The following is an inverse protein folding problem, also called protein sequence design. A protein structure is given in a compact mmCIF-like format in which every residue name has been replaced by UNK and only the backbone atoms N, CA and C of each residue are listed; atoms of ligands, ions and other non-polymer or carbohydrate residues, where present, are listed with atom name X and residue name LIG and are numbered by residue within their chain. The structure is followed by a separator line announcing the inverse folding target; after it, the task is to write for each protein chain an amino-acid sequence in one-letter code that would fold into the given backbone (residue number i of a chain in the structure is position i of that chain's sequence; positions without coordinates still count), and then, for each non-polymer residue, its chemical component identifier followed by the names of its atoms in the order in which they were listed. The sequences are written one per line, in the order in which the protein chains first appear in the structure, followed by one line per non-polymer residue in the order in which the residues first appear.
data_IF_985152693943
#
_entry.id   IF_985152693943
#
_cell.length_a   1.000
_cell.length_b   1.000
_cell.length_c   1.000
_cell.angle_alpha   90.00
_cell.angle_beta   90.00
_cell.angle_gamma   90.00
#
_symmetry.space_group_name_H-M   'P 1'
#
loop_
_entity.id
_entity.type
_entity.pdbx_description
1 polymer ?
#
# COMPACT_ATOMS: atom_id res chain seq x y z
N UNK A 1 -19.98 12.38 17.09
CA UNK A 1 -19.81 11.08 16.17
C UNK A 1 -18.09 11.27 15.65
N UNK A 2 -17.48 10.60 15.79
CA UNK A 2 -15.96 11.25 15.95
C UNK A 2 -15.73 11.03 14.42
N UNK A 3 -14.90 12.11 13.73
CA UNK A 3 -14.43 12.14 12.66
C UNK A 3 -13.50 10.95 12.51
N UNK A 4 -13.69 9.63 11.50
CA UNK A 4 -13.22 8.59 11.69
C UNK A 4 -11.85 9.23 10.53
N UNK A 5 -10.58 8.65 11.53
CA UNK A 5 -9.27 9.12 10.47
C UNK A 5 -9.83 8.66 8.77
N UNK A 6 -9.22 9.94 7.64
CA UNK A 6 -10.00 9.75 7.11
C UNK A 6 -8.33 9.62 5.92
N UNK A 7 -8.28 8.42 5.71
CA UNK A 7 -6.76 8.75 4.72
C UNK A 7 -6.81 9.18 3.30
N UNK A 8 -5.81 10.14 3.15
CA UNK A 8 -5.69 11.12 2.16
C UNK A 8 -4.95 10.57 0.97
N UNK A 9 -5.08 10.45 -0.18
CA UNK A 9 -4.34 9.47 -1.61
C UNK A 9 -2.82 10.16 -1.56
N UNK A 10 -3.45 11.89 -1.60
CA UNK A 10 -2.06 12.93 -1.60
C UNK A 10 -0.88 12.50 -0.59
N UNK A 11 -1.33 12.09 0.69
CA UNK A 11 -0.37 12.21 1.71
C UNK A 11 0.14 11.10 1.92
N UNK A 12 -0.10 9.74 1.50
CA UNK A 12 -0.17 8.08 1.04
C UNK A 12 1.00 8.58 -0.30
N UNK A 13 0.62 9.30 -1.24
CA UNK A 13 1.84 9.38 -2.48
C UNK A 13 2.78 10.09 -1.92
N UNK A 14 2.74 11.49 -1.82
CA UNK A 14 4.24 12.33 -1.03
C UNK A 14 5.13 11.12 -0.15
N UNK A 15 4.28 10.31 0.91
CA UNK A 15 5.40 9.30 1.64
C UNK A 15 5.96 8.73 0.64
N UNK A 16 5.21 7.72 -0.34
CA UNK A 16 6.02 6.97 -1.00
C UNK A 16 6.89 7.65 -2.10
N UNK A 17 6.89 8.93 -2.45
CA UNK A 17 7.95 9.93 -3.14
C UNK A 17 9.03 9.95 -2.16
N UNK A 18 8.47 10.35 -0.94
CA UNK A 18 9.88 10.61 -0.21
C UNK A 18 10.62 9.60 0.32
N UNK A 19 9.86 8.20 1.00
CA UNK A 19 10.43 7.54 1.66
C UNK A 19 10.58 6.32 1.53
N UNK A 20 10.11 5.63 -0.04
CA UNK A 20 10.37 4.52 -1.06
C UNK A 20 10.92 4.96 -2.09
N UNK A 21 11.08 6.32 -2.29
CA UNK A 21 11.34 6.41 -3.63
C UNK A 21 10.82 6.60 -5.51
N UNK A 22 9.44 6.82 -4.74
CA UNK A 22 8.47 6.05 -5.68
C UNK A 22 8.49 7.63 -7.00
N UNK A 23 8.45 7.77 -8.39
CA UNK A 23 7.96 8.21 -9.09
C UNK A 23 6.84 8.81 -9.30
N UNK A 24 6.49 10.16 -9.09
CA UNK A 24 5.21 10.87 -8.67
C UNK A 24 4.26 10.28 -9.26
N UNK A 25 3.92 9.71 -10.36
CA UNK A 25 3.02 9.12 -11.14
C UNK A 25 2.47 7.52 -10.85
N UNK A 26 3.56 7.10 -10.49
CA UNK A 26 3.09 5.37 -9.74
C UNK A 26 2.59 5.74 -8.66
N UNK A 27 3.72 6.42 -7.95
CA UNK A 27 3.08 6.95 -6.25
C UNK A 27 1.52 7.74 -6.24
N UNK A 28 1.16 8.63 -6.77
CA UNK A 28 -0.24 8.86 -6.54
C UNK A 28 -0.89 7.97 -7.07
N UNK A 29 -1.77 6.58 -8.10
CA UNK A 29 -2.10 5.55 -8.41
C UNK A 29 -2.39 4.75 -7.32
N UNK A 30 -1.02 4.32 -6.75
CA UNK A 30 -0.68 3.30 -5.32
C UNK A 30 -1.71 4.36 -4.67
N UNK A 31 -1.21 5.44 -4.23
CA UNK A 31 -1.72 6.00 -3.14
C UNK A 31 -3.55 6.13 -2.97
N UNK A 32 -3.82 6.43 -4.32
CA UNK A 32 -5.36 6.20 -4.75
C UNK A 32 -6.10 4.76 -3.80
N UNK A 33 -5.01 3.90 -4.32
CA UNK A 33 -5.69 2.48 -3.83
C UNK A 33 -5.74 2.30 -2.66
N UNK A 34 -4.54 2.89 -1.86
CA UNK A 34 -4.43 2.32 -0.34
C UNK A 34 -5.01 3.17 0.60
N UNK A 35 -5.45 4.67 -0.06
CA UNK A 35 -5.99 5.37 0.90
C UNK A 35 -7.68 4.89 0.66
N UNK A 36 -7.98 4.46 -0.40
CA UNK A 36 -9.41 3.60 -1.08
C UNK A 36 -9.64 2.48 0.02
N UNK A 37 -8.46 1.81 0.00
CA UNK A 37 -8.83 0.30 0.88
C UNK A 37 -8.99 0.62 2.03
N UNK A 38 -8.75 1.59 2.94
CA UNK A 38 -8.30 1.73 4.33
C UNK A 38 -9.66 2.37 4.90
N UNK A 39 -9.65 3.28 3.89
CA UNK A 39 -11.44 4.15 4.05
C UNK A 39 -12.42 3.41 3.67
N UNK A 40 -12.29 2.54 2.55
CA UNK A 40 -13.14 1.48 3.03
C UNK A 40 -13.00 0.72 4.29
N UNK A 41 -12.15 0.05 5.17
CA UNK A 41 -11.43 -0.29 6.32
C UNK A 41 -11.59 -1.96 5.58
N UNK A 42 -10.66 -1.89 4.64
CA UNK A 42 -10.27 -2.82 4.39
C UNK A 42 -8.13 -3.23 4.69
N UNK A 43 -7.99 -3.63 5.53
CA UNK A 43 -6.84 -3.59 6.13
C UNK A 43 -6.00 -4.69 5.66
N UNK A 44 -6.28 -5.69 4.48
CA UNK A 44 -5.80 -6.82 4.17
C UNK A 44 -4.17 -6.09 3.12
N UNK A 45 -3.28 -7.57 3.03
CA UNK A 45 -2.24 -7.28 2.52
C UNK A 45 -2.74 -7.53 1.28
N UNK A 46 -3.37 -7.90 0.55
CA UNK A 46 -3.99 -8.11 -0.27
C UNK A 46 -4.49 -7.16 -1.38
N UNK A 47 -5.29 -6.06 -0.34
CA UNK A 47 -5.78 -4.55 -1.10
C UNK A 47 -4.82 -3.82 -1.15
N UNK A 48 -3.19 -3.76 -0.54
CA UNK A 48 -2.74 -2.91 -1.15
C UNK A 48 -1.07 -3.14 -1.59
N UNK A 49 -0.87 -4.19 -0.89
CA UNK A 49 0.13 -4.94 -1.87
C UNK A 49 0.27 -4.90 -3.08
N UNK A 50 -0.32 -5.28 -3.83
CA UNK A 50 -0.10 -5.27 -5.61
C UNK A 50 0.04 -3.71 -6.03
N UNK A 51 -0.85 -2.90 -5.37
CA UNK A 51 -0.81 -1.49 -6.11
C UNK A 51 0.82 -1.27 -6.03
N UNK A 52 1.40 -1.28 -4.52
CA UNK A 52 2.59 -1.03 -3.66
C UNK A 52 3.93 -1.36 -4.44
N UNK A 53 3.75 -3.13 -5.19
CA UNK A 53 4.61 -3.55 -5.97
C UNK A 53 4.68 -2.91 -7.09
N UNK A 54 3.75 -2.98 -7.96
CA UNK A 54 3.63 -2.15 -9.52
C UNK A 54 3.97 -0.64 -9.53
N UNK A 55 4.01 0.00 -8.21
CA UNK A 55 4.52 1.18 -7.74
C UNK A 55 6.13 1.55 -7.72
N UNK A 56 6.48 0.16 -6.89
CA UNK A 56 8.16 0.08 -7.07
C UNK A 56 8.52 -0.53 -7.96
N UNK A 57 8.18 -1.37 -8.85
CA UNK A 57 8.34 -2.09 -10.58
C UNK A 57 8.68 -0.66 -11.24
N UNK A 58 7.19 0.21 -11.36
CA UNK A 58 7.72 1.01 -12.48
C UNK A 58 8.29 2.40 -12.02
N UNK A 59 8.73 2.08 -10.62
CA UNK A 59 10.04 3.51 -9.93
C UNK A 59 11.51 2.95 -9.82
N UNK A 60 11.91 1.66 -10.64
CA UNK A 60 12.90 0.80 -10.70
C UNK A 60 13.41 0.29 -9.63
N UNK A 61 12.61 0.42 -8.13
CA UNK A 61 12.75 0.18 -6.99
C UNK A 61 12.71 -1.45 -6.98
N UNK A 62 13.57 -2.18 -5.73
CA UNK A 62 13.18 -3.38 -6.00
C UNK A 62 12.54 -3.99 -5.08
N UNK A 63 11.20 -5.26 -5.52
CA UNK A 63 9.94 -5.56 -5.48
C UNK A 63 10.27 -6.03 -3.73
N UNK A 64 11.80 -6.91 -3.68
CA UNK A 64 11.94 -7.43 -2.43
C UNK A 64 12.19 -6.22 -1.28
N UNK A 65 11.65 -4.82 -1.05
CA UNK A 65 11.93 -3.95 -0.21
C UNK A 65 9.52 -3.67 -0.27
N UNK A 66 9.14 -4.24 -0.68
CA UNK A 66 7.39 -4.25 -0.67
C UNK A 66 7.54 -4.01 0.90
N UNK A 67 7.28 -5.36 0.97
CA UNK A 67 6.86 -5.35 2.62
C UNK A 67 7.20 -5.05 3.52
N UNK A 68 8.78 -4.26 3.92
CA UNK A 68 9.46 -3.04 4.30
C UNK A 68 8.77 -2.03 4.38
N UNK A 69 8.33 -1.85 2.76
CA UNK A 69 7.80 -0.43 2.43
C UNK A 69 6.17 0.00 3.20
N UNK A 70 5.13 -1.43 3.43
CA UNK A 70 4.30 -1.78 3.25
C UNK A 70 4.38 -1.34 5.16
N UNK A 71 4.74 -1.96 5.60
CA UNK A 71 4.69 -1.99 7.24
C UNK A 71 4.92 -0.40 7.37
N UNK A 72 5.97 0.06 7.24
CA UNK A 72 6.42 1.59 7.33
C UNK A 72 5.20 2.47 6.99
N UNK A 73 4.56 2.08 5.87
CA UNK A 73 3.74 3.09 5.13
C UNK A 73 2.37 2.96 6.64
N UNK A 74 1.88 1.53 6.78
CA UNK A 74 0.77 1.41 7.86
C UNK A 74 1.39 2.21 9.11
N UNK A 75 2.34 1.83 9.19
CA UNK A 75 2.68 2.42 10.96
C UNK A 75 2.79 4.22 10.84
N UNK A 76 3.27 4.25 9.40
CA UNK A 76 3.11 5.92 9.70
C UNK A 76 1.51 6.40 9.52
N UNK A 77 0.32 5.78 8.61
CA UNK A 77 -0.55 6.19 8.94
C UNK A 77 -1.62 5.70 10.04
N UNK A 78 -0.63 4.76 11.10
CA UNK A 78 -1.54 3.92 12.06
C UNK A 78 -2.88 3.36 11.90
N UNK A 79 -2.53 2.59 10.38
CA UNK A 79 -3.19 1.40 10.09
C UNK A 79 -2.66 0.18 10.42
N UNK A 80 -3.25 -1.13 10.49
CA UNK A 80 -2.67 -2.08 10.93
C UNK A 80 -3.09 -3.21 9.56
N UNK A 81 -2.09 -3.65 9.23
CA UNK A 81 -1.78 -4.27 7.89
C UNK A 81 -1.97 -6.22 8.23
N UNK A 82 -3.14 -6.09 8.01
CA UNK A 82 -3.43 -7.78 8.09
C UNK A 82 -2.66 -9.20 7.00
N UNK A 83 -1.91 -9.25 7.34
CA UNK A 83 -1.06 -10.97 6.65
C UNK A 83 -1.11 -11.68 6.65
N UNK A 84 -2.48 -12.44 7.15
CA UNK A 84 -2.90 -13.58 7.58
C UNK A 84 -3.44 -14.25 6.36
N UNK A 85 -3.05 -14.94 5.50
CA UNK A 85 -3.35 -15.41 4.34
C UNK A 85 -4.53 -16.39 4.13
N UNK A 86 -4.90 -16.68 5.60
CA UNK A 86 -5.80 -17.73 6.13
C UNK A 86 -7.51 -16.97 6.14
N UNK A 87 -7.31 -15.53 6.43
CA UNK A 87 -8.46 -14.88 6.12
C UNK A 87 -8.15 -13.45 5.05
N UNK A 88 -7.07 -13.41 4.59
CA UNK A 88 -7.34 -12.66 3.19
C UNK A 88 -8.43 -13.06 2.03
N UNK A 89 -9.20 -12.09 1.75
CA UNK A 89 -9.58 -12.24 0.51
C UNK A 89 -8.94 -12.92 -1.05
N UNK A 90 -8.09 -12.46 -0.89
CA UNK A 90 -7.26 -12.81 -2.36
C UNK A 90 -5.82 -13.85 -1.97
N UNK A 91 -5.86 -14.92 -0.92
CA UNK A 91 -4.31 -15.23 -0.48
C UNK A 91 -3.48 -15.59 -1.32
N UNK A 92 -3.68 -15.06 -2.48
CA UNK A 92 -2.51 -15.65 -3.69
C UNK A 92 -1.82 -14.75 -4.39
N UNK A 93 -2.22 -13.28 -4.04
CA UNK A 93 -1.29 -12.09 -4.30
C UNK A 93 -0.45 -11.86 -4.52
N UNK A 94 0.49 -12.27 -3.42
CA UNK A 94 1.76 -13.10 -3.82
C UNK A 94 2.22 -13.30 -5.56
N UNK A 95 1.72 -14.02 -5.79
CA UNK A 95 2.12 -14.59 -7.12
C UNK A 95 1.61 -14.07 -8.19
N UNK A 96 1.14 -12.57 -8.00
CA UNK A 96 0.73 -11.30 -9.09
C UNK A 96 1.93 -10.51 -8.83
N UNK A 97 3.05 -10.73 -7.87
CA UNK A 97 3.83 -9.60 -8.13
C UNK A 97 5.28 -10.03 -7.97
N UNK A 98 5.37 -11.59 -7.86
CA UNK A 98 6.74 -12.24 -8.62
C UNK A 98 7.12 -12.27 -9.88
N UNK A 99 6.47 -11.71 -10.84
CA UNK A 99 6.37 -11.49 -12.52
C UNK A 99 7.48 -10.38 -12.83
#
# INVERSE_FOLDING_TARGET
MGEGTRYHAADVAAWLAEHADADPSPARRAGRVVAGAWNAREFYASAILPALAACLAASGRPVRELEAVADRLARRFGAHLHDVGAWDPNPHWRKEISR
#
